data_IF_745611310573
#
_entry.id   IF_745611310573
#
_cell.length_a   1.000
_cell.length_b   1.000
_cell.length_c   1.000
_cell.angle_alpha   90.00
_cell.angle_beta   90.00
_cell.angle_gamma   90.00
#
_symmetry.space_group_name_H-M   'P 1'
#
loop_
_entity.id
_entity.type
_entity.pdbx_description
1 polymer ?
#
# COMPACT_ATOMS: atom_id res chain seq x y z
N UNK A 1 -20.30 4.19 15.32
CA UNK A 1 -19.02 3.68 15.94
C UNK A 1 -18.49 5.32 15.18
N UNK A 2 -18.27 6.20 15.44
CA UNK A 2 -17.15 7.16 14.49
C UNK A 2 -15.97 7.05 15.70
N UNK A 3 -14.70 6.53 14.71
CA UNK A 3 -13.94 6.41 15.09
C UNK A 3 -13.31 7.86 15.16
N UNK A 4 -12.81 8.64 15.52
CA UNK A 4 -12.16 10.17 15.68
C UNK A 4 -11.06 10.02 14.45
N UNK A 5 -11.17 10.93 13.53
CA UNK A 5 -10.29 11.29 12.29
C UNK A 5 -9.18 12.18 13.42
N UNK A 6 -7.97 11.44 14.03
CA UNK A 6 -7.09 12.28 13.88
C UNK A 6 -6.52 12.26 12.95
N UNK A 7 -6.07 13.68 12.49
CA UNK A 7 -5.37 14.33 11.21
C UNK A 7 -3.58 13.67 11.94
N UNK A 8 -3.52 12.60 11.68
CA UNK A 8 -2.42 12.24 12.39
C UNK A 8 -0.96 12.81 11.02
N UNK A 9 -0.57 13.45 11.71
CA UNK A 9 0.87 14.23 11.33
C UNK A 9 1.12 13.12 10.73
N UNK A 10 1.41 12.60 9.29
CA UNK A 10 2.27 11.72 9.00
C UNK A 10 3.64 12.34 8.76
N UNK A 11 4.74 11.82 9.31
CA UNK A 11 5.90 12.29 9.25
C UNK A 11 6.58 11.54 8.38
N UNK A 12 6.42 12.09 6.77
CA UNK A 12 7.18 11.10 6.09
C UNK A 12 8.71 11.19 6.04
N UNK A 13 8.82 12.04 6.77
CA UNK A 13 10.55 12.03 6.71
C UNK A 13 11.29 10.24 7.80
N UNK A 14 10.36 10.01 8.02
CA UNK A 14 10.84 8.86 8.87
C UNK A 14 10.49 7.46 7.63
N UNK A 15 10.23 7.82 6.58
CA UNK A 15 10.20 7.03 5.52
C UNK A 15 11.20 6.86 3.85
N UNK A 16 12.46 7.26 4.77
CA UNK A 16 13.67 7.50 3.88
C UNK A 16 14.41 6.03 3.24
N UNK A 17 14.32 5.18 3.82
CA UNK A 17 14.77 3.75 3.46
C UNK A 17 14.41 3.50 1.75
N UNK A 18 15.11 2.69 1.31
CA UNK A 18 15.12 1.71 0.16
C UNK A 18 13.61 1.36 -0.24
N UNK A 19 12.97 0.34 0.81
CA UNK A 19 12.18 -0.29 0.77
C UNK A 19 10.65 0.83 1.06
N UNK A 20 10.29 1.28 1.88
CA UNK A 20 9.25 2.33 1.84
C UNK A 20 9.20 3.51 0.86
N UNK A 21 10.57 3.54 0.25
CA UNK A 21 10.91 4.35 -0.81
C UNK A 21 9.99 3.45 -2.25
N UNK A 22 10.58 2.52 -2.31
CA UNK A 22 9.96 1.19 -3.31
C UNK A 22 8.09 1.20 -3.43
N UNK A 23 7.75 1.48 -2.05
CA UNK A 23 6.43 0.83 -2.02
C UNK A 23 5.57 1.85 -2.27
N UNK A 24 6.25 3.24 -2.00
CA UNK A 24 5.60 4.84 -1.96
C UNK A 24 5.70 4.96 -3.36
N UNK A 25 6.52 4.95 -4.37
CA UNK A 25 7.13 5.36 -5.81
C UNK A 25 5.87 4.21 -6.53
N UNK A 26 5.91 2.97 -6.27
CA UNK A 26 4.77 1.81 -6.89
C UNK A 26 3.25 2.34 -6.62
N UNK A 27 2.76 2.77 -5.12
CA UNK A 27 1.42 3.68 -4.98
C UNK A 27 1.47 4.28 -5.88
N UNK A 28 2.16 5.37 -5.68
CA UNK A 28 2.29 6.31 -6.97
C UNK A 28 1.63 5.93 -8.26
N UNK A 29 1.37 5.02 -9.05
CA UNK A 29 1.53 4.85 -10.00
C UNK A 29 0.03 4.40 -10.56
N UNK A 30 -0.69 3.62 -9.26
CA UNK A 30 -2.04 3.62 -9.09
C UNK A 30 -2.89 3.92 -10.13
N UNK A 31 -2.74 4.84 -10.48
CA UNK A 31 -3.82 5.70 -11.16
C UNK A 31 -3.06 5.58 -12.61
N UNK A 32 -2.00 5.47 -13.00
CA UNK A 32 -1.55 5.65 -14.16
C UNK A 32 -2.18 3.80 -14.67
N UNK A 33 -1.71 3.11 -13.95
CA UNK A 33 -2.27 1.91 -14.16
C UNK A 33 -3.34 2.02 -14.62
N UNK A 34 -4.24 2.03 -13.83
CA UNK A 34 -5.81 1.96 -13.53
C UNK A 34 -6.18 2.83 -15.07
N UNK A 35 -5.91 3.82 -15.61
CA UNK A 35 -5.70 4.53 -16.76
C UNK A 35 -5.67 3.47 -17.94
N UNK A 36 -4.32 3.02 -17.76
CA UNK A 36 -4.07 1.96 -18.64
C UNK A 36 -4.53 0.75 -19.03
N UNK A 37 -5.53 0.32 -17.57
CA UNK A 37 -6.71 -0.79 -18.08
C UNK A 37 -8.03 -0.30 -18.79
N UNK A 38 -7.80 0.68 -18.54
CA UNK A 38 -9.12 1.41 -19.48
C UNK A 38 -9.34 1.50 -20.62
N UNK A 39 -7.82 2.21 -20.71
CA UNK A 39 -7.55 2.56 -22.19
C UNK A 39 -7.51 0.96 -23.62
N UNK A 40 -6.69 0.44 -22.68
CA UNK A 40 -5.95 -0.87 -23.47
C UNK A 40 -6.96 -1.72 -22.89
N UNK A 41 -8.46 -2.00 -22.58
CA UNK A 41 -9.70 -3.04 -21.99
C UNK A 41 -8.85 -4.33 -21.23
N UNK A 42 -7.87 -4.23 -20.76
CA UNK A 42 -6.65 -5.24 -20.50
C UNK A 42 -6.68 -5.48 -18.96
N UNK A 43 -7.15 -6.13 -17.91
CA UNK A 43 -7.15 -6.42 -16.18
C UNK A 43 -5.31 -6.73 -16.13
N UNK A 44 -5.27 -7.67 -17.04
CA UNK A 44 -3.51 -7.67 -16.64
C UNK A 44 -2.20 -6.83 -16.14
N UNK A 45 -2.90 -5.29 -16.63
CA UNK A 45 -2.15 -4.60 -15.90
C UNK A 45 -2.22 -4.01 -14.82
N UNK A 46 -3.52 -4.11 -13.66
CA UNK A 46 -3.53 -4.31 -12.64
C UNK A 46 -3.65 -5.44 -11.82
N UNK A 47 -3.39 -6.63 -12.27
CA UNK A 47 -2.97 -7.67 -11.46
C UNK A 47 -1.28 -7.63 -11.85
N UNK A 48 -1.08 -7.52 -12.58
CA UNK A 48 0.44 -7.76 -12.36
C UNK A 48 1.09 -6.01 -11.56
N UNK A 49 0.64 -4.92 -11.68
CA UNK A 49 0.95 -4.08 -10.77
C UNK A 49 0.66 -4.37 -9.06
N UNK A 50 -0.47 -4.92 -8.92
CA UNK A 50 -1.09 -5.73 -7.84
C UNK A 50 -0.08 -6.81 -7.23
N UNK A 51 0.75 -8.04 -7.89
CA UNK A 51 1.51 -9.05 -7.73
C UNK A 51 2.66 -8.23 -7.26
N UNK A 52 2.93 -7.18 -8.35
CA UNK A 52 4.39 -6.26 -7.76
C UNK A 52 4.40 -5.86 -6.06
N UNK A 53 2.97 -4.85 -5.94
CA UNK A 53 3.23 -4.58 -4.85
C UNK A 53 3.01 -5.43 -3.58
N UNK A 54 2.30 -6.79 -3.86
CA UNK A 54 2.54 -7.68 -2.90
C UNK A 54 4.12 -8.24 -2.45
N UNK A 55 4.94 -8.26 -3.66
CA UNK A 55 5.89 -9.02 -3.19
C UNK A 55 7.39 -7.49 -2.54
N UNK A 56 6.79 -6.26 -3.05
CA UNK A 56 7.54 -5.17 -2.63
C UNK A 56 7.12 -5.40 -0.78
N UNK A 57 5.93 -5.40 -0.40
CA UNK A 57 5.29 -5.40 0.84
C UNK A 57 5.77 -6.51 1.57
N UNK A 58 5.63 -7.71 1.00
CA UNK A 58 6.40 -8.75 1.42
C UNK A 58 7.55 -8.69 2.30
N UNK A 59 8.10 -8.35 0.96
CA UNK A 59 9.62 -8.10 1.66
C UNK A 59 10.22 -6.97 2.41
N UNK A 60 9.31 -5.35 2.58
CA UNK A 60 9.22 -4.77 3.80
C UNK A 60 9.13 -4.73 4.50
N UNK A 61 8.04 -6.00 4.52
CA UNK A 61 7.28 -6.33 6.10
C UNK A 61 7.86 -7.01 7.02
N UNK A 62 9.41 -7.98 6.38
CA UNK A 62 10.35 -8.26 7.13
C UNK A 62 10.93 -7.09 7.86
N UNK A 63 11.74 -6.10 6.75
CA UNK A 63 13.05 -5.80 7.08
C UNK A 63 12.26 -4.90 8.08
N UNK A 64 11.64 -3.75 8.02
CA UNK A 64 10.65 -2.71 8.42
C UNK A 64 9.61 -2.94 9.50
N UNK A 65 10.20 -3.55 10.86
CA UNK A 65 9.39 -3.63 12.17
C UNK A 65 8.46 -2.46 12.60
N UNK A 66 7.41 -2.52 12.48
CA UNK A 66 6.08 -1.27 13.27
C UNK A 66 6.35 -1.88 14.73
N UNK A 67 6.02 -2.81 15.08
CA UNK A 67 6.35 -3.57 16.79
C UNK A 67 7.89 -3.20 17.03
N UNK A 68 8.02 -2.66 18.20
CA UNK A 68 9.16 -2.50 19.06
C UNK A 68 10.15 -0.90 18.27
N UNK A 69 9.37 -0.42 17.11
CA UNK A 69 10.07 0.95 16.70
C UNK A 69 9.88 2.02 17.52
N UNK A 70 10.64 3.00 17.67
CA UNK A 70 10.35 4.11 17.62
C UNK A 70 8.67 4.73 17.68
N UNK A 71 7.87 5.78 18.60
CA UNK A 71 6.92 6.03 18.28
C UNK A 71 6.38 6.22 17.07
N UNK A 72 6.98 7.46 16.38
CA UNK A 72 7.41 8.19 15.27
C UNK A 72 7.72 7.49 13.92
N UNK A 73 8.78 6.41 14.06
CA UNK A 73 8.55 5.76 13.08
C UNK A 73 7.83 4.58 12.89
N UNK A 74 6.90 4.01 13.57
CA UNK A 74 6.26 2.88 14.33
C UNK A 74 5.05 3.40 13.32
N UNK A 75 4.93 4.30 13.76
CA UNK A 75 3.20 6.06 13.01
C UNK A 75 3.16 5.60 11.78
N UNK A 76 4.38 6.30 10.58
CA UNK A 76 4.93 6.50 9.41
C UNK A 76 4.75 5.04 8.68
N UNK A 77 5.82 3.80 9.10
CA UNK A 77 5.52 2.44 8.66
C UNK A 77 3.99 1.89 9.01
N UNK A 78 3.01 2.45 10.12
CA UNK A 78 1.70 1.75 10.05
C UNK A 78 0.98 2.22 8.80
N UNK A 79 1.13 3.80 8.65
CA UNK A 79 0.49 4.33 7.25
C UNK A 79 0.61 4.08 6.05
N UNK A 80 1.94 3.75 5.91
CA UNK A 80 2.66 2.70 4.79
C UNK A 80 1.74 1.64 4.64
N UNK A 81 1.85 0.92 5.53
CA UNK A 81 1.24 -0.31 5.16
C UNK A 81 -0.41 -0.55 4.96
N UNK A 82 -0.55 0.58 5.85
CA UNK A 82 -2.55 1.52 5.92
C UNK A 82 -3.04 1.43 4.42
N UNK A 83 -1.84 2.05 3.92
CA UNK A 83 -2.28 2.82 2.40
C UNK A 83 -1.88 1.56 1.79
N UNK A 84 -0.79 0.96 1.43
CA UNK A 84 -0.92 -0.15 0.78
C UNK A 84 -2.07 -1.18 0.70
N UNK A 85 -2.84 -1.80 2.00
CA UNK A 85 -3.82 -2.39 2.32
C UNK A 85 -5.13 -1.78 1.26
N UNK A 86 -5.11 -0.48 1.37
CA UNK A 86 -6.31 0.25 1.01
C UNK A 86 -6.38 -0.44 -0.58
N UNK A 87 -5.12 -0.14 -1.46
CA UNK A 87 -4.88 -0.08 -2.62
C UNK A 87 -5.23 -1.52 -3.08
N UNK A 88 -4.63 -2.63 -2.15
CA UNK A 88 -4.26 -3.61 -2.40
C UNK A 88 -6.01 -4.37 -3.04
N UNK A 89 -6.80 -3.59 -1.42
CA UNK A 89 -8.60 -4.12 -1.61
C UNK A 89 -8.93 -3.24 -2.73
N UNK A 90 -8.77 -2.38 -3.24
CA UNK A 90 -9.48 -1.52 -4.13
C UNK A 90 -9.16 -2.05 -5.28
N UNK A 91 -7.85 -2.57 -5.42
CA UNK A 91 -7.54 -3.50 -7.01
C UNK A 91 -8.58 -4.81 -6.92
N UNK A 92 -7.94 -5.62 -5.98
CA UNK A 92 -9.07 -6.78 -6.20
C UNK A 92 -10.53 -6.53 -5.88
N UNK A 93 -11.03 -5.72 -5.27
CA UNK A 93 -12.64 -4.80 -5.61
C UNK A 93 -12.79 -4.68 -7.28
N UNK A 94 -12.09 -3.99 -7.99
CA UNK A 94 -11.94 -3.56 -9.54
C UNK A 94 -11.82 -5.32 -10.13
N UNK A 95 -11.16 -5.55 -9.82
CA UNK A 95 -11.11 -7.50 -10.48
C UNK A 95 -12.35 -8.31 -10.01
N UNK A 96 -13.02 -7.41 -9.22
CA UNK A 96 -14.09 -8.93 -8.86
C UNK A 96 -13.96 -9.81 -7.29
N UNK A 97 -12.47 -9.82 -7.68
CA UNK A 97 -12.55 -10.20 -6.00
C UNK A 97 -12.29 -10.29 -4.65
N UNK A 98 -12.95 -10.57 -3.80
CA UNK A 98 -13.68 -9.77 -2.69
C UNK A 98 -12.24 -10.00 -1.86
N UNK A 99 -11.55 -8.44 -0.85
CA UNK A 99 -10.55 -8.75 -0.03
C UNK A 99 -11.00 -9.67 1.46
N UNK A 100 -10.06 -10.21 1.70
CA UNK A 100 -10.91 -11.30 3.34
C UNK A 100 -9.65 -10.39 4.42
N UNK A 101 -10.24 -10.11 5.41
CA UNK A 101 -9.53 -9.63 6.81
C UNK A 101 -8.58 -10.63 7.38
N UNK A 102 -9.20 -12.15 7.42
CA UNK A 102 -7.95 -12.92 7.94
C UNK A 102 -8.30 -14.22 6.89
N UNK A 103 -7.30 -15.10 6.96
CA UNK A 103 -7.42 -16.27 6.15
C UNK A 103 -6.50 -17.30 6.29
#
# INVERSE_FOLDING_TARGET
MHGDETHTHLDASHLQDHRSISILQHLLRYDEVLLQCVLELQPRYLVNFLLTLCHLVSSAHRDLPVKGSATEVAQARLHLFAGTCSVLANGMKILGVTPVEKM
#
